data_IF_785229793954
#
_entry.id   IF_785229793954
#
_cell.length_a   1.000
_cell.length_b   1.000
_cell.length_c   1.000
_cell.angle_alpha   90.00
_cell.angle_beta   90.00
_cell.angle_gamma   90.00
#
_symmetry.space_group_name_H-M   'P 1'
#
loop_
_entity.id
_entity.type
_entity.pdbx_description
1 polymer ?
#
# COMPACT_ATOMS: atom_id res chain seq x y z
N UNK A 1 -5.64 -54.82 -9.73
CA UNK A 1 -5.73 -53.99 -8.17
C UNK A 1 -4.66 -52.56 -7.87
N UNK A 2 -3.86 -52.17 -8.81
CA UNK A 2 -3.33 -50.57 -8.31
C UNK A 2 -4.01 -50.01 -9.00
N UNK A 3 -4.97 -49.62 -9.74
CA UNK A 3 -6.47 -48.74 -10.02
C UNK A 3 -6.96 -48.42 -9.12
N UNK A 4 -7.43 -48.71 -8.18
CA UNK A 4 -8.32 -48.39 -7.11
C UNK A 4 -7.40 -47.80 -6.52
N UNK A 5 -6.30 -48.17 -6.18
CA UNK A 5 -5.03 -47.38 -4.91
C UNK A 5 -4.86 -45.81 -5.48
N UNK A 6 -4.46 -45.92 -6.51
CA UNK A 6 -3.94 -44.83 -7.31
C UNK A 6 -5.51 -43.72 -7.33
N UNK A 7 -6.43 -44.21 -7.68
CA UNK A 7 -8.38 -43.49 -7.70
C UNK A 7 -8.27 -42.81 -5.97
N UNK A 8 -8.16 -43.40 -4.68
CA UNK A 8 -8.04 -42.93 -3.54
C UNK A 8 -6.61 -41.62 -3.47
N UNK A 9 -5.54 -42.32 -3.96
CA UNK A 9 -4.53 -41.35 -3.67
C UNK A 9 -4.44 -39.83 -4.47
N UNK A 10 -5.01 -39.82 -5.26
CA UNK A 10 -5.30 -39.23 -6.39
C UNK A 10 -6.45 -38.09 -5.64
N UNK A 11 -7.92 -38.62 -5.12
CA UNK A 11 -8.83 -37.95 -4.25
C UNK A 11 -8.45 -37.37 -3.29
N UNK A 12 -7.62 -37.94 -2.38
CA UNK A 12 -7.02 -37.50 -1.48
C UNK A 12 -5.86 -35.96 -1.91
N UNK A 13 -5.08 -36.50 -2.72
CA UNK A 13 -4.73 -34.82 -3.40
C UNK A 13 -5.28 -33.82 -3.56
N UNK A 14 -6.49 -34.26 -3.96
CA UNK A 14 -7.51 -33.16 -4.78
C UNK A 14 -8.17 -32.77 -3.77
N UNK A 15 -8.23 -33.51 -2.05
CA UNK A 15 -9.16 -32.91 -1.40
C UNK A 15 -8.74 -31.76 -0.83
N UNK A 16 -6.86 -32.86 -0.50
CA UNK A 16 -6.02 -31.73 0.03
C UNK A 16 -5.65 -30.13 -0.68
N UNK A 17 -5.39 -30.51 -1.91
CA UNK A 17 -5.26 -29.15 -2.82
C UNK A 17 -6.58 -28.08 -2.60
N UNK A 18 -7.98 -28.55 -2.48
CA UNK A 18 -9.01 -28.02 -2.43
C UNK A 18 -9.44 -27.56 -1.10
N UNK A 19 -8.72 -28.18 -0.15
CA UNK A 19 -8.61 -27.89 1.75
C UNK A 19 -7.70 -26.62 1.45
N UNK A 20 -6.45 -26.67 1.09
CA UNK A 20 -5.27 -25.77 1.27
C UNK A 20 -6.09 -23.95 0.38
N UNK A 21 -6.72 -24.64 -0.73
CA UNK A 21 -7.38 -22.97 -1.57
C UNK A 21 -8.52 -22.43 -0.18
N UNK A 22 -9.43 -23.28 0.10
CA UNK A 22 -10.54 -22.77 0.62
C UNK A 22 -9.89 -22.13 2.17
N UNK A 23 -9.33 -22.93 2.85
CA UNK A 23 -9.17 -22.56 4.17
C UNK A 23 -8.73 -21.15 4.54
N UNK A 24 -7.42 -20.57 3.40
CA UNK A 24 -7.53 -19.18 3.45
C UNK A 24 -8.46 -17.96 3.42
N UNK A 25 -9.41 -18.58 2.61
CA UNK A 25 -10.38 -17.51 2.11
C UNK A 25 -11.29 -17.51 3.03
N UNK A 26 -11.98 -18.95 4.18
CA UNK A 26 -12.33 -18.75 4.82
C UNK A 26 -11.91 -17.81 6.37
N UNK A 27 -10.93 -17.47 6.73
CA UNK A 27 -10.02 -16.66 7.71
C UNK A 27 -10.02 -15.27 6.74
N UNK A 28 -10.09 -14.76 5.28
CA UNK A 28 -9.94 -13.78 4.71
C UNK A 28 -11.03 -12.36 5.54
N UNK A 29 -10.67 -11.29 5.50
CA UNK A 29 -11.72 -10.51 6.45
C UNK A 29 -12.13 -9.88 5.06
N UNK A 30 -13.74 -10.08 5.08
CA UNK A 30 -14.72 -9.48 3.92
C UNK A 30 -14.56 -8.25 3.28
N UNK A 31 -14.70 -7.80 2.32
CA UNK A 31 -14.51 -6.37 1.94
C UNK A 31 -15.32 -5.30 2.96
N UNK A 32 -16.38 -6.06 3.98
CA UNK A 32 -17.61 -4.75 4.44
C UNK A 32 -17.13 -4.00 5.87
N UNK A 33 -15.50 -3.50 5.33
CA UNK A 33 -15.12 -2.51 6.64
C UNK A 33 -15.13 -1.02 5.60
N UNK A 34 -15.95 -0.61 5.13
CA UNK A 34 -16.13 0.71 4.67
C UNK A 34 -16.23 1.84 5.60
N UNK A 35 -15.12 2.44 6.27
CA UNK A 35 -15.00 4.41 6.78
C UNK A 35 -15.66 4.15 8.14
N UNK A 36 -15.00 3.86 9.49
CA UNK A 36 -15.49 4.63 10.81
C UNK A 36 -14.39 5.07 11.27
N UNK A 37 -13.85 6.21 11.78
CA UNK A 37 -13.07 6.95 12.26
C UNK A 37 -13.02 6.76 13.98
N UNK A 38 -13.45 5.74 14.45
CA UNK A 38 -13.87 6.27 15.99
C UNK A 38 -12.89 4.95 16.61
N UNK A 39 -12.52 4.78 17.69
CA UNK A 39 -11.64 3.78 18.18
C UNK A 39 -12.11 2.72 18.32
N UNK A 40 -13.42 2.50 17.90
CA UNK A 40 -13.53 0.78 17.58
C UNK A 40 -13.00 0.55 15.84
N UNK A 41 -12.92 1.42 15.41
CA UNK A 41 -12.46 1.33 13.70
C UNK A 41 -10.60 1.16 13.70
N UNK A 42 -9.85 1.71 14.68
CA UNK A 42 -8.18 1.49 14.70
C UNK A 42 -8.45 -0.29 15.32
N UNK A 43 -9.32 -0.85 16.22
CA UNK A 43 -9.24 -2.45 16.70
C UNK A 43 -9.97 -3.12 15.80
N UNK A 44 -10.60 -2.82 15.08
CA UNK A 44 -10.96 -3.20 13.65
C UNK A 44 -9.97 -3.65 12.70
N UNK A 45 -9.54 -2.56 12.51
CA UNK A 45 -8.08 -3.05 11.30
C UNK A 45 -7.03 -3.84 11.63
N UNK A 46 -6.76 -3.58 13.27
CA UNK A 46 -5.54 -4.49 13.99
C UNK A 46 -5.97 -6.00 13.60
N UNK A 47 -7.44 -6.05 13.84
CA UNK A 47 -8.08 -7.63 13.56
C UNK A 47 -7.83 -7.91 12.33
N UNK A 48 -8.80 -7.30 11.16
CA UNK A 48 -8.32 -7.33 10.02
C UNK A 48 -7.27 -7.42 9.60
N UNK A 49 -5.82 -6.99 9.67
CA UNK A 49 -4.96 -7.11 9.38
C UNK A 49 -4.32 -8.40 10.18
N UNK A 50 -4.55 -8.95 11.14
CA UNK A 50 -4.10 -10.17 12.10
C UNK A 50 -4.68 -11.05 10.94
N UNK A 51 -6.27 -11.36 11.35
CA UNK A 51 -6.67 -12.33 10.52
C UNK A 51 -6.28 -12.18 9.20
N UNK A 52 -5.83 -11.03 8.14
CA UNK A 52 -5.19 -11.37 6.59
C UNK A 52 -3.67 -12.08 6.69
N UNK A 53 -2.95 -11.93 8.30
CA UNK A 53 -1.78 -12.22 8.00
C UNK A 53 -1.77 -13.72 8.35
N UNK A 54 -2.86 -14.06 9.41
CA UNK A 54 -2.80 -15.74 9.46
C UNK A 54 -3.56 -15.89 8.20
N UNK A 55 -4.10 -15.93 6.89
CA UNK A 55 -4.89 -16.00 6.11
C UNK A 55 -3.75 -16.50 4.95
N UNK A 56 -2.65 -15.25 5.14
CA UNK A 56 -1.40 -15.26 4.41
C UNK A 56 -0.25 -16.51 4.68
N UNK A 57 -0.19 -16.63 6.07
CA UNK A 57 0.28 -17.59 6.72
C UNK A 57 -0.48 -19.51 6.37
N UNK A 58 -1.24 -19.30 6.11
CA UNK A 58 -2.07 -20.72 5.73
C UNK A 58 -1.98 -20.69 4.36
N UNK A 59 -1.97 -19.89 3.46
CA UNK A 59 -1.83 -19.88 1.94
C UNK A 59 -0.28 -19.98 1.77
N UNK A 60 0.79 -20.01 2.83
CA UNK A 60 2.17 -19.56 2.45
C UNK A 60 2.53 -19.35 0.95
N UNK A 61 2.47 -19.43 0.29
CA UNK A 61 3.12 -19.47 -1.63
C UNK A 61 2.03 -18.35 -1.92
N UNK A 62 0.77 -18.46 -1.87
CA UNK A 62 -0.34 -17.35 -2.33
C UNK A 62 -0.01 -15.68 -1.99
N UNK A 63 0.98 -15.74 -2.93
CA UNK A 63 1.23 -14.06 -3.26
C UNK A 63 0.33 -13.04 -2.66
N UNK A 64 -0.75 -13.35 -3.47
CA UNK A 64 -1.90 -12.28 -3.31
C UNK A 64 -2.27 -11.76 -1.85
N UNK A 65 -2.41 -13.42 -1.06
CA UNK A 65 -3.06 -12.94 0.30
C UNK A 65 -1.72 -12.34 1.44
N UNK A 66 -0.45 -12.52 0.92
CA UNK A 66 0.98 -11.68 1.29
C UNK A 66 0.80 -9.84 1.42
N UNK A 67 -0.06 -10.02 -0.41
CA UNK A 67 0.04 -8.59 -0.52
C UNK A 67 -1.11 -7.70 0.25
N UNK A 68 -1.97 -8.42 0.39
CA UNK A 68 -3.45 -8.48 0.84
C UNK A 68 -2.96 -8.50 2.77
N UNK A 69 -2.30 -8.86 3.33
CA UNK A 69 -1.76 -8.69 4.61
C UNK A 69 -1.01 -7.97 4.81
N UNK A 70 0.21 -7.25 3.89
CA UNK A 70 0.97 -6.09 4.28
C UNK A 70 0.15 -4.51 3.62
N UNK A 71 -0.78 -4.96 2.72
CA UNK A 71 -1.37 -3.37 3.22
C UNK A 71 -2.41 -3.19 4.18
N UNK A 72 -3.06 -4.03 4.76
CA UNK A 72 -3.45 -3.67 5.64
C UNK A 72 -2.75 -3.79 6.99
N UNK A 73 -1.85 -4.55 7.26
CA UNK A 73 -0.66 -3.91 8.18
C UNK A 73 -0.14 -2.40 7.98
N UNK A 74 0.06 -2.34 6.94
CA UNK A 74 0.68 -1.03 7.00
C UNK A 74 -0.54 0.04 7.12
N UNK A 75 -1.59 -0.43 6.53
CA UNK A 75 -2.87 0.48 7.20
C UNK A 75 -3.56 1.05 8.31
N UNK A 76 -3.43 -0.54 9.23
CA UNK A 76 -3.16 -0.70 10.66
C UNK A 76 -2.18 0.34 11.42
N UNK A 77 -0.94 0.95 11.09
CA UNK A 77 -0.07 1.45 11.47
C UNK A 77 -0.52 2.83 11.24
N UNK A 78 -0.95 3.14 10.10
CA UNK A 78 -1.05 4.76 9.68
C UNK A 78 -2.79 5.57 10.54
N UNK A 79 -3.37 4.38 10.61
CA UNK A 79 -4.38 4.44 11.48
C UNK A 79 -4.69 4.74 13.21
N UNK A 80 -3.33 3.91 13.78
CA UNK A 80 -3.56 4.33 15.02
C UNK A 80 -2.61 5.81 15.60
N UNK A 81 -1.64 6.63 14.44
CA UNK A 81 -1.20 8.06 14.27
C UNK A 81 -2.44 9.07 14.64
N UNK A 82 -3.30 8.96 14.26
CA UNK A 82 -4.72 9.83 14.54
C UNK A 82 -4.56 10.06 15.60
N UNK A 83 -5.20 9.49 16.96
CA UNK A 83 -5.38 9.16 17.90
C UNK A 83 -3.98 9.81 18.89
N UNK A 84 -2.90 9.71 18.80
CA UNK A 84 -1.68 10.16 19.57
C UNK A 84 -1.64 11.57 18.13
N UNK A 85 -1.54 12.52 18.64
CA UNK A 85 -1.61 13.54 17.69
C UNK A 85 -0.06 14.66 18.51
N UNK A 86 0.36 13.99 19.54
CA UNK A 86 1.67 14.70 20.18
C UNK A 86 2.73 14.12 20.44
N UNK A 87 3.38 13.20 19.44
CA UNK A 87 4.91 12.72 19.83
C UNK A 87 4.96 12.59 18.02
N UNK A 88 5.66 13.39 17.50
CA UNK A 88 6.50 13.45 16.18
C UNK A 88 7.39 12.32 16.64
N UNK A 89 7.70 11.18 17.81
CA UNK A 89 8.64 10.66 17.19
C UNK A 89 7.52 8.69 17.02
N UNK A 90 8.18 8.05 16.78
CA UNK A 90 7.29 6.90 16.50
C UNK A 90 6.17 6.38 15.70
N UNK A 91 5.92 6.41 14.66
CA UNK A 91 5.01 5.78 13.28
C UNK A 91 5.84 4.34 13.30
N UNK A 92 5.82 3.56 14.82
CA UNK A 92 6.21 2.22 14.05
C UNK A 92 5.20 1.63 13.40
N UNK A 93 5.79 1.07 12.22
CA UNK A 93 5.24 0.17 11.51
C UNK A 93 5.39 -1.60 12.38
N UNK A 94 3.89 -1.99 12.27
CA UNK A 94 4.28 -2.87 12.47
C UNK A 94 5.26 -4.19 12.40
N UNK A 95 5.74 -4.78 13.19
CA UNK A 95 6.90 -5.24 13.05
C UNK A 95 7.11 -6.80 11.90
N UNK A 96 5.53 -7.52 11.47
CA UNK A 96 4.98 -8.02 10.60
C UNK A 96 5.12 -7.26 9.41
N UNK A 97 4.89 -6.29 9.37
CA UNK A 97 4.38 -6.08 8.16
C UNK A 97 5.58 -5.46 6.89
N UNK A 98 7.03 -5.57 7.21
CA UNK A 98 8.30 -5.89 6.82
C UNK A 98 8.23 -6.95 6.28
N UNK A 99 7.74 -7.88 6.82
CA UNK A 99 8.19 -9.51 6.68
C UNK A 99 7.08 -9.85 5.50
N UNK A 100 5.90 -9.60 5.58
CA UNK A 100 4.82 -9.05 4.90
C UNK A 100 4.82 -9.23 3.51
N UNK A 101 5.63 -7.73 3.61
CA UNK A 101 5.35 -6.93 2.25
C UNK A 101 7.11 -7.63 1.26
N UNK A 102 7.77 -8.02 2.55
CA UNK A 102 8.89 -8.58 1.36
C UNK A 102 8.45 -10.04 1.12
N UNK A 103 7.43 -10.94 1.80
CA UNK A 103 7.30 -11.88 1.27
C UNK A 103 6.34 -11.80 -0.01
N UNK A 104 5.27 -10.47 0.17
CA UNK A 104 4.41 -10.01 -1.30
C UNK A 104 5.37 -10.18 -2.17
N UNK A 105 6.47 -8.82 -2.21
CA UNK A 105 7.16 -8.62 -3.55
C UNK A 105 7.62 -9.98 -4.26
N UNK A 106 8.22 -11.04 -3.27
CA UNK A 106 8.68 -11.94 -3.55
C UNK A 106 8.03 -13.25 -3.81
N UNK A 107 6.48 -13.13 -3.96
CA UNK A 107 5.86 -14.02 -4.46
C UNK A 107 4.63 -13.41 -5.13
N UNK A 108 4.40 -12.51 -5.45
CA UNK A 108 3.66 -11.69 -6.57
C UNK A 108 4.48 -9.93 -7.16
N UNK A 109 5.74 -10.00 -7.47
CA UNK A 109 6.43 -9.65 -8.26
C UNK A 109 5.81 -8.59 -9.30
N UNK A 110 4.49 -9.20 -9.92
CA UNK A 110 3.90 -8.69 -10.64
C UNK A 110 2.88 -7.21 -10.32
N UNK A 111 2.56 -7.14 -8.83
CA UNK A 111 1.68 -6.52 -8.40
C UNK A 111 2.05 -5.78 -7.73
N UNK A 112 1.52 -4.26 -7.84
CA UNK A 112 2.03 -3.21 -7.68
C UNK A 112 1.43 -2.95 -6.41
N UNK A 113 0.43 -3.22 -5.55
CA UNK A 113 0.41 -2.83 -4.17
C UNK A 113 1.30 -3.53 -3.33
N UNK A 114 2.08 -4.87 -3.90
CA UNK A 114 3.31 -5.35 -3.26
C UNK A 114 4.22 -4.69 -2.95
N UNK A 115 4.71 -3.91 -3.80
CA UNK A 115 5.54 -3.13 -4.01
C UNK A 115 5.88 -1.38 -3.54
N UNK A 116 4.31 -1.10 -3.22
CA UNK A 116 4.07 -0.15 -3.03
C UNK A 116 3.65 -0.05 -1.12
N UNK A 117 3.38 -1.39 -0.78
CA UNK A 117 3.50 -1.64 1.11
C UNK A 117 5.21 -1.87 1.36
N UNK A 118 5.54 -2.40 0.56
CA UNK A 118 7.13 -2.52 0.80
C UNK A 118 7.80 -1.20 0.84
N UNK A 119 7.52 -0.18 -0.32
CA UNK A 119 8.37 0.91 -0.23
C UNK A 119 7.72 2.06 0.88
N UNK A 120 6.31 1.73 1.52
CA UNK A 120 5.99 2.61 2.77
C UNK A 120 6.34 1.91 3.88
N UNK A 121 6.81 0.42 4.25
CA UNK A 121 7.31 -0.26 5.16
C UNK A 121 8.61 0.07 5.34
N UNK A 122 9.72 0.28 4.32
CA UNK A 122 10.72 0.90 4.40
C UNK A 122 11.33 2.11 4.63
N UNK A 123 10.64 3.04 4.14
CA UNK A 123 9.95 4.56 4.63
C UNK A 123 10.42 4.90 5.85
N UNK A 124 9.54 4.23 6.76
CA UNK A 124 9.22 4.32 8.07
C UNK A 124 9.97 3.50 8.83
N UNK A 125 10.93 2.58 8.47
CA UNK A 125 11.86 2.14 9.55
C UNK A 125 13.15 2.97 9.29
N UNK A 126 13.31 4.27 8.95
CA UNK A 126 14.43 5.14 8.46
C UNK A 126 15.66 4.64 8.57
N UNK A 127 15.77 3.02 8.07
CA UNK A 127 17.04 2.31 8.06
C UNK A 127 17.68 3.37 6.80
N UNK A 128 18.65 3.74 6.96
CA UNK A 128 19.44 4.44 6.39
C UNK A 128 19.76 3.78 5.03
N UNK A 129 19.47 5.07 3.80
CA UNK A 129 19.65 4.62 2.89
C UNK A 129 21.18 3.98 2.29
N UNK A 130 21.90 3.97 3.02
CA UNK A 130 23.74 3.63 2.66
C UNK A 130 23.78 1.91 3.19
N UNK A 131 22.75 1.11 3.21
CA UNK A 131 22.65 -0.49 2.93
C UNK A 131 22.77 -0.95 1.71
N UNK A 132 23.15 -1.81 1.32
CA UNK A 132 22.88 -2.65 -0.02
C UNK A 132 21.22 -3.01 -0.36
N UNK A 133 20.32 -2.68 0.15
CA UNK A 133 19.48 -2.79 0.42
C UNK A 133 18.65 -1.44 -1.22
N UNK A 134 17.17 -2.52 -1.42
CA UNK A 134 16.53 -1.12 -2.31
C UNK A 134 16.10 0.15 -2.14
N UNK A 135 16.73 1.29 -2.11
CA UNK A 135 15.90 2.45 -1.78
C UNK A 135 14.10 2.36 -2.06
N UNK A 136 13.55 3.30 -1.19
CA UNK A 136 12.17 3.58 -1.44
C UNK A 136 11.86 4.55 -3.09
N UNK A 137 12.83 5.18 -3.57
CA UNK A 137 12.10 5.81 -4.45
C UNK A 137 12.25 4.25 -6.14
N UNK A 138 13.54 3.34 -5.88
CA UNK A 138 13.44 2.34 -6.65
C UNK A 138 11.72 1.56 -6.52
N UNK A 139 11.31 1.19 -4.94
CA UNK A 139 10.66 -0.16 -5.00
C UNK A 139 9.57 0.80 -5.27
N UNK A 140 9.44 2.34 -5.13
CA UNK A 140 8.13 3.23 -5.93
C UNK A 140 8.21 3.22 -7.41
N UNK A 141 8.93 2.94 -8.11
CA UNK A 141 9.51 2.71 -9.48
C UNK A 141 9.02 1.57 -9.41
N UNK A 142 9.64 0.33 -9.28
CA UNK A 142 8.46 -0.72 -9.42
C UNK A 142 7.01 -0.78 -9.21
N UNK A 143 6.61 -0.19 -8.36
CA UNK A 143 5.06 0.11 -8.60
C UNK A 143 4.13 0.61 -8.97
N UNK A 144 5.01 1.54 -9.95
CA UNK A 144 4.37 2.54 -11.00
C UNK A 144 4.56 1.45 -12.10
N UNK A 145 5.69 0.75 -12.45
CA UNK A 145 6.09 -0.36 -13.67
C UNK A 145 5.12 -1.33 -13.77
N UNK A 146 4.78 -2.13 -12.03
CA UNK A 146 4.03 -3.25 -12.01
C UNK A 146 2.35 -2.53 -12.31
N UNK A 147 2.16 -1.58 -12.34
CA UNK A 147 0.07 -1.27 -12.19
C UNK A 147 0.05 0.09 -12.99
N UNK A 148 0.73 0.34 -14.14
CA UNK A 148 0.74 1.92 -14.75
C UNK A 148 -0.96 2.19 -14.75
N UNK A 149 -2.02 1.54 -15.01
CA UNK A 149 -3.18 1.82 -14.91
C UNK A 149 -4.16 1.70 -14.05
N UNK A 150 -3.66 1.47 -12.63
CA UNK A 150 -4.53 0.56 -11.51
C UNK A 150 -4.78 1.85 -10.71
N UNK A 151 -6.04 2.20 -10.60
CA UNK A 151 -7.06 3.52 -10.39
C UNK A 151 -6.73 3.33 -8.86
N UNK A 152 -6.79 2.40 -8.19
CA UNK A 152 -7.03 2.30 -6.49
C UNK A 152 -5.36 2.67 -6.29
N UNK A 153 -4.32 2.52 -6.74
CA UNK A 153 -2.99 3.04 -6.89
C UNK A 153 -2.67 3.87 -6.97
N UNK A 154 -3.35 5.01 -7.55
CA UNK A 154 -2.88 5.81 -8.51
C UNK A 154 -2.70 7.13 -7.13
N UNK A 155 -3.45 7.17 -6.12
CA UNK A 155 -4.06 8.02 -4.82
C UNK A 155 -2.77 7.77 -3.97
N UNK A 156 -2.37 6.30 -3.60
CA UNK A 156 -1.79 5.83 -2.74
C UNK A 156 -0.03 5.97 -3.22
N UNK A 157 0.35 5.84 -4.26
CA UNK A 157 1.84 5.91 -4.78
C UNK A 157 1.88 7.74 -4.95
N UNK A 158 0.72 8.72 -5.79
CA UNK A 158 1.23 9.94 -5.88
C UNK A 158 1.72 10.49 -3.87
N UNK A 159 0.30 9.67 -3.45
CA UNK A 159 0.85 10.36 -1.70
C UNK A 159 2.07 9.60 -1.04
N UNK A 160 2.63 8.04 -1.18
CA UNK A 160 3.45 7.83 -1.25
C UNK A 160 4.83 8.66 -1.83
N UNK A 161 5.17 9.21 -3.33
CA UNK A 161 6.17 10.01 -3.63
C UNK A 161 6.16 11.60 -3.05
N UNK A 162 4.88 11.98 -2.98
CA UNK A 162 5.52 13.40 -2.88
C UNK A 162 5.68 13.59 -0.95
N UNK A 163 5.35 12.52 -0.63
CA UNK A 163 5.95 12.53 1.10
C UNK A 163 7.33 12.19 1.50
N UNK A 164 8.20 11.92 0.45
CA UNK A 164 9.44 11.62 0.23
C UNK A 164 10.06 11.79 -0.68
N UNK A 165 11.78 11.76 -0.27
CA UNK A 165 13.05 12.14 -1.21
C UNK A 165 12.53 11.84 -2.68
N UNK A 166 11.68 10.00 -2.62
CA UNK A 166 11.91 9.72 -3.93
C UNK A 166 11.24 10.81 -5.20
N UNK A 167 10.62 11.92 -4.86
CA UNK A 167 9.39 12.91 -5.56
C UNK A 167 11.11 13.37 -6.20
N UNK A 168 12.57 13.63 -5.91
CA UNK A 168 13.40 14.45 -6.82
C UNK A 168 13.88 13.47 -7.79
N UNK A 169 13.45 12.26 -8.33
CA UNK A 169 14.12 11.28 -8.87
C UNK A 169 13.08 11.70 -10.62
N UNK A 170 13.54 12.18 -11.35
CA UNK A 170 12.67 12.41 -12.74
C UNK A 170 12.06 11.30 -13.40
N UNK A 171 12.37 10.20 -12.99
CA UNK A 171 11.18 8.94 -13.39
C UNK A 171 10.10 9.00 -12.44
N UNK A 172 10.49 9.08 -11.06
CA UNK A 172 9.37 9.44 -10.75
C UNK A 172 8.28 10.38 -10.93
N UNK A 173 8.86 11.73 -10.86
CA UNK A 173 8.43 12.77 -11.28
C UNK A 173 6.88 12.90 -12.34
N UNK A 174 7.61 12.02 -13.38
CA UNK A 174 6.21 11.58 -14.63
C UNK A 174 5.37 10.76 -14.70
N UNK A 175 5.75 9.46 -13.64
CA UNK A 175 4.88 8.91 -13.10
C UNK A 175 3.72 9.93 -12.30
N UNK A 176 4.19 9.92 -11.38
CA UNK A 176 3.38 10.97 -10.50
C UNK A 176 2.79 12.01 -11.08
N UNK A 177 3.36 12.51 -12.06
CA UNK A 177 2.61 13.73 -12.94
C UNK A 177 1.25 13.51 -13.57
N UNK A 178 1.39 12.12 -14.32
CA UNK A 178 0.12 11.60 -15.10
C UNK A 178 -0.57 10.81 -14.31
N UNK A 179 -0.73 10.28 -12.84
CA UNK A 179 -1.35 10.22 -12.13
C UNK A 179 -1.93 11.20 -11.13
N UNK A 180 -1.56 12.45 -11.24
CA UNK A 180 -2.05 13.36 -10.77
C UNK A 180 -3.08 14.86 -11.70
N UNK A 181 -2.48 14.26 -13.11
CA UNK A 181 -3.09 14.61 -14.01
C UNK A 181 -5.09 14.08 -14.17
N UNK A 182 -4.54 12.67 -14.32
CA UNK A 182 -5.68 11.69 -13.40
C UNK A 182 -6.60 11.83 -12.74
N UNK A 183 -6.11 12.08 -11.56
CA UNK A 183 -6.83 12.43 -9.97
C UNK A 183 -7.71 14.34 -10.21
N UNK A 184 -6.68 14.79 -10.88
CA UNK A 184 -7.33 16.26 -10.97
C UNK A 184 -8.95 16.43 -12.32
N UNK A 185 -9.21 15.22 -12.48
CA UNK A 185 -10.34 14.91 -13.11
C UNK A 185 -11.28 14.63 -12.33
N UNK A 186 -11.22 13.84 -11.38
CA UNK A 186 -12.19 13.80 -10.51
C UNK A 186 -12.97 14.88 -9.62
N UNK A 187 -14.20 14.52 -9.18
CA UNK A 187 -15.13 15.21 -8.37
C UNK A 187 -14.84 16.38 -7.01
N UNK A 188 -13.91 15.29 -6.28
CA UNK A 188 -13.09 15.67 -5.08
C UNK A 188 -11.57 16.00 -5.22
N UNK A 189 -11.68 16.68 -6.61
CA UNK A 189 -9.69 16.86 -6.92
C UNK A 189 -9.20 18.35 -6.19
N UNK A 190 -10.11 19.01 -5.28
CA UNK A 190 -9.72 19.68 -4.79
C UNK A 190 -9.41 19.15 -3.19
N UNK A 191 -10.05 18.60 -2.74
CA UNK A 191 -9.93 17.89 -1.59
C UNK A 191 -8.43 17.08 -1.55
N UNK A 192 -8.38 16.06 -2.75
CA UNK A 192 -7.83 15.03 -3.01
C UNK A 192 -6.12 16.30 -2.83
N UNK A 193 -6.17 17.26 -3.89
CA UNK A 193 -4.75 17.86 -4.05
C UNK A 193 -4.54 18.91 -2.38
N UNK A 194 -5.23 19.64 -1.76
CA UNK A 194 -5.16 19.73 -0.39
C UNK A 194 -4.47 18.58 -0.10
N UNK A 195 -5.31 17.59 0.73
CA UNK A 195 -4.19 16.32 1.55
C UNK A 195 -3.13 15.87 1.09
N UNK A 196 -2.57 16.28 -0.44
CA UNK A 196 -1.38 15.53 -0.76
C UNK A 196 -0.19 16.86 -0.45
N UNK A 197 -1.00 18.28 -0.92
CA UNK A 197 0.03 19.48 -0.30
C UNK A 197 0.31 18.80 1.00
N UNK A 198 -0.61 18.76 2.20
CA UNK A 198 -0.81 18.92 4.01
C UNK A 198 0.49 17.88 4.09
N UNK A 199 -0.04 16.74 3.43
CA UNK A 199 1.36 15.62 3.99
C UNK A 199 3.13 15.80 3.43
N UNK A 200 3.08 16.38 1.88
CA UNK A 200 4.28 16.53 0.89
C UNK A 200 5.30 17.43 1.94
N UNK A 201 6.71 16.80 1.68
CA UNK A 201 7.78 17.24 1.77
C UNK A 201 8.01 18.67 1.13
N UNK A 202 8.98 19.40 1.31
CA UNK A 202 9.20 20.73 0.68
C UNK A 202 9.40 20.77 -0.38
N UNK A 203 10.18 19.87 -0.90
CA UNK A 203 10.66 19.06 -2.30
C UNK A 203 9.39 18.71 -3.06
N UNK A 204 8.46 17.93 -2.61
CA UNK A 204 7.06 17.49 -2.96
C UNK A 204 6.05 18.67 -3.42
N UNK A 205 6.22 19.26 -2.39
CA UNK A 205 5.28 20.89 -2.52
C UNK A 205 5.58 21.44 -3.25
N UNK A 206 6.55 22.34 -3.66
CA UNK A 206 7.12 22.86 -4.92
C UNK A 206 6.62 22.01 -6.33
N UNK A 207 7.14 20.09 -6.63
CA UNK A 207 6.61 19.78 -7.48
C UNK A 207 5.09 19.69 -7.71
N UNK A 208 4.06 19.51 -6.41
CA UNK A 208 2.43 19.75 -6.80
C UNK A 208 2.54 20.89 -6.90
N UNK A 209 2.44 22.10 -6.37
CA UNK A 209 2.69 23.49 -7.36
C UNK A 209 2.59 23.58 -8.45
N UNK A 210 4.13 23.38 -9.04
CA UNK A 210 4.72 23.55 -10.39
C UNK A 210 3.58 22.65 -11.23
N UNK A 211 2.75 21.06 -10.85
CA UNK A 211 2.31 20.43 -11.42
C UNK A 211 0.51 20.91 -11.62
N UNK A 212 0.04 21.87 -10.52
CA UNK A 212 -1.22 22.43 -10.64
C UNK A 212 -1.07 23.52 -11.24
N UNK A 213 -0.28 24.24 -11.34
CA UNK A 213 -0.45 25.35 -12.49
C UNK A 213 -0.85 24.80 -13.58
N UNK A 214 0.30 24.23 -13.99
CA UNK A 214 0.27 23.60 -15.48
C UNK A 214 -1.08 22.44 -15.59
N UNK A 215 -1.90 22.12 -14.54
CA UNK A 215 -3.10 21.33 -14.76
C UNK A 215 -4.58 22.22 -15.07
N UNK A 216 -4.16 23.53 -13.53
CA UNK A 216 -5.35 24.67 -13.47
C UNK A 216 -4.87 25.24 -12.20
N UNK A 217 -4.27 26.40 -12.93
CA UNK A 217 -3.50 27.89 -12.39
C UNK A 217 -4.60 28.19 -10.57
N UNK A 218 -5.99 27.42 -11.07
CA UNK A 218 -6.86 28.10 -9.66
C UNK A 218 -6.66 26.54 -8.53
N UNK A 219 -6.20 25.86 -9.02
CA UNK A 219 -6.04 24.89 -8.12
C UNK A 219 -4.91 24.98 -6.96
N UNK A 220 -3.78 25.62 -7.57
CA UNK A 220 -2.76 26.19 -6.65
C UNK A 220 -3.25 26.93 -5.50
N UNK A 221 -4.18 27.74 -5.66
CA UNK A 221 -4.72 28.63 -4.89
C UNK A 221 -5.46 27.89 -3.51
N UNK A 222 -6.33 26.63 -4.03
CA UNK A 222 -6.73 25.79 -3.44
C UNK A 222 -5.72 24.76 -2.29
N UNK A 223 -5.29 24.21 -2.74
CA UNK A 223 -4.31 24.15 -1.89
C UNK A 223 -3.62 24.79 -0.91
N UNK A 224 -2.92 25.67 -1.31
CA UNK A 224 -2.63 26.38 -0.40
C UNK A 224 -3.45 27.21 0.70
N UNK A 225 -4.50 27.11 0.58
CA UNK A 225 -5.86 27.72 1.66
C UNK A 225 -5.79 27.08 2.82
N UNK A 226 -5.76 25.42 2.77
CA UNK A 226 -5.73 24.54 3.40
C UNK A 226 -4.51 23.67 3.78
N UNK A 227 -3.98 24.14 4.43
CA UNK A 227 -2.88 23.32 5.40
C UNK A 227 -2.76 22.65 6.15
N UNK A 228 -3.54 21.32 5.77
CA UNK A 228 -3.61 20.06 6.35
C UNK A 228 -3.40 20.25 8.09
#
# INVERSE_FOLDING_TARGET
>A
MPVRSGLFAFAVLVMACGGWLLVPELVRPGETGRLQTTAAASRDREASASRSLLAARLGAIRGDLWVDAAMKLVAASSGASEAARDDASSRAIHPKARVAAERAVRLAPYDAAAWLAFATVLRSARTSEGGHGPTTATLLEMAFLTGPGDEAMRLPRATLAVRTDAIAVAGIQDFVARDLYRLAARADRDQVFASLYGQATPVGKLFLERVAVEIDPTLRRTMTRFPG
#
